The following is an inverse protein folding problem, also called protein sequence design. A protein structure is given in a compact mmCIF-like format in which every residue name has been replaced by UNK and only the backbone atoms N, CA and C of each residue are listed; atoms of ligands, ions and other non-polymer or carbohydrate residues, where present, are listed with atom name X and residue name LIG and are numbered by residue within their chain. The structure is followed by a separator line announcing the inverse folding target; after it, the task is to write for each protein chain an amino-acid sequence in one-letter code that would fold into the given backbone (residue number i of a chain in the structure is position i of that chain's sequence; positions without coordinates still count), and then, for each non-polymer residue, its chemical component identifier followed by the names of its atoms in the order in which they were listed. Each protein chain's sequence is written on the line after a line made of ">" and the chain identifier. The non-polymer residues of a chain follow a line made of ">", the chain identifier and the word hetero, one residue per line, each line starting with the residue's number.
data_IF_050415836081
#
_entry.id   IF_050415836081
#
_cell.length_a   1.000
_cell.length_b   1.000
_cell.length_c   1.000
_cell.angle_alpha   90.00
_cell.angle_beta   90.00
_cell.angle_gamma   90.00
#
_symmetry.space_group_name_H-M   'P 1'
#
loop_
_entity.id
_entity.type
_entity.pdbx_description
1 polymer ?
#
# COMPACT_ATOMS: atom_id res chain seq x y z
N UNK A 1 16.98 -1.96 20.67
CA UNK A 1 17.09 -1.61 19.22
C UNK A 1 17.87 -2.90 18.95
N UNK A 2 17.77 -3.87 18.23
CA UNK A 2 18.26 -5.22 18.20
C UNK A 2 18.97 -4.75 17.08
N UNK A 3 20.54 -5.33 16.66
CA UNK A 3 21.37 -4.57 15.40
C UNK A 3 20.92 -4.91 14.41
N UNK A 4 20.40 -6.13 14.00
CA UNK A 4 19.52 -6.31 12.98
C UNK A 4 18.50 -6.15 12.48
N UNK A 5 17.64 -5.22 12.99
CA UNK A 5 16.37 -4.50 12.78
C UNK A 5 16.31 -3.87 11.85
N UNK A 6 17.64 -2.98 11.74
CA UNK A 6 17.89 -2.25 10.23
C UNK A 6 17.89 -2.96 8.76
N UNK A 7 18.11 -4.20 9.11
CA UNK A 7 18.49 -5.03 7.41
C UNK A 7 16.69 -5.20 7.19
N UNK A 8 16.47 -5.20 7.96
CA UNK A 8 14.77 -5.58 8.00
C UNK A 8 13.87 -4.21 7.31
N UNK A 9 14.30 -3.11 7.78
CA UNK A 9 13.77 -1.74 8.04
C UNK A 9 14.31 -1.22 6.54
N UNK A 10 14.98 -1.58 5.74
CA UNK A 10 15.54 -0.79 4.91
C UNK A 10 14.79 -1.54 3.76
N UNK A 11 14.59 -2.83 3.53
CA UNK A 11 13.72 -2.70 2.22
C UNK A 11 12.28 -2.41 2.16
N UNK A 12 11.39 -2.26 3.46
CA UNK A 12 10.50 -1.53 4.18
C UNK A 12 10.23 -0.17 3.62
N UNK A 13 11.21 0.41 3.55
CA UNK A 13 11.29 2.38 3.03
C UNK A 13 11.96 1.94 1.43
N UNK A 14 12.31 0.91 0.92
CA UNK A 14 13.04 0.96 -0.76
C UNK A 14 11.37 0.28 -1.35
N UNK A 15 10.46 -0.39 -0.97
CA UNK A 15 9.11 -0.81 -1.10
C UNK A 15 8.29 0.40 -1.20
N UNK A 16 8.21 0.99 0.09
CA UNK A 16 7.54 2.70 0.14
C UNK A 16 8.01 3.32 -0.60
N UNK A 17 9.16 3.84 -1.00
CA UNK A 17 9.49 4.59 -2.44
C UNK A 17 8.69 4.26 -3.37
N UNK A 18 9.58 3.06 -3.45
CA UNK A 18 8.77 2.28 -4.88
C UNK A 18 7.50 2.39 -5.08
N UNK A 19 6.67 2.04 -4.40
CA UNK A 19 5.58 1.94 -4.38
C UNK A 19 4.25 3.60 -4.24
N UNK A 20 5.27 4.30 -3.59
CA UNK A 20 4.55 5.75 -3.58
C UNK A 20 5.39 6.52 -5.03
N UNK A 21 6.01 5.87 -5.31
CA UNK A 21 6.51 6.91 -7.03
C UNK A 21 5.54 5.94 -8.53
N UNK A 22 5.20 5.09 -7.69
CA UNK A 22 3.97 4.35 -8.83
C UNK A 22 2.68 4.89 -8.54
N UNK A 23 2.20 4.80 -7.60
CA UNK A 23 1.07 6.11 -7.07
C UNK A 23 0.63 6.67 -7.57
N UNK A 24 2.07 7.79 -7.54
CA UNK A 24 2.18 9.09 -7.88
C UNK A 24 1.96 9.35 -9.29
N UNK A 25 2.67 8.15 -9.86
CA UNK A 25 2.50 8.35 -11.44
C UNK A 25 1.06 7.92 -12.13
N UNK A 26 0.80 6.96 -11.72
CA UNK A 26 -0.37 6.47 -11.44
C UNK A 26 -1.79 7.43 -11.42
N UNK A 27 -1.78 8.62 -10.27
CA UNK A 27 -2.39 9.84 -10.13
C UNK A 27 -2.24 10.51 -11.37
N UNK A 28 -1.28 11.06 -11.76
CA UNK A 28 -0.48 12.01 -12.82
C UNK A 28 -0.71 11.20 -13.96
N UNK A 29 -1.39 10.15 -14.35
CA UNK A 29 -2.00 9.64 -15.52
C UNK A 29 -3.29 8.86 -15.30
N UNK A 30 -4.38 9.48 -14.96
CA UNK A 30 -5.24 8.79 -15.28
C UNK A 30 -6.60 8.52 -16.06
N UNK A 31 -5.77 8.71 -17.42
CA UNK A 31 -6.17 8.67 -18.98
C UNK A 31 -6.88 6.80 -18.93
N UNK A 32 -5.65 6.07 -18.34
CA UNK A 32 -5.92 4.93 -18.42
C UNK A 32 -6.87 3.67 -17.47
N UNK A 33 -7.93 3.12 -18.05
CA UNK A 33 -8.78 2.47 -16.90
C UNK A 33 -8.30 1.38 -15.87
N UNK A 34 -8.85 1.89 -14.60
CA UNK A 34 -7.64 1.07 -13.56
C UNK A 34 -6.74 1.98 -13.09
N UNK A 35 -5.89 2.88 -13.25
CA UNK A 35 -4.84 3.96 -13.04
C UNK A 35 -5.27 4.61 -11.59
N UNK A 36 -6.61 4.92 -11.83
CA UNK A 36 -6.69 5.42 -10.17
C UNK A 36 -6.86 4.48 -8.99
N UNK A 37 -7.22 3.55 -9.49
CA UNK A 37 -7.53 2.11 -8.74
C UNK A 37 -5.93 1.57 -8.60
N UNK A 38 -4.95 1.57 -8.94
CA UNK A 38 -3.42 1.07 -9.10
C UNK A 38 -3.38 2.54 -8.21
N UNK A 39 -3.28 3.45 -8.04
CA UNK A 39 -2.79 4.68 -7.30
C UNK A 39 -3.34 4.49 -5.71
N UNK A 40 -4.52 4.20 -5.71
CA UNK A 40 -4.70 3.73 -4.33
C UNK A 40 -4.13 3.00 -3.89
N UNK A 41 -3.86 1.50 -4.78
CA UNK A 41 -3.35 0.28 -3.74
C UNK A 41 -2.14 0.99 -3.46
N UNK A 42 -1.23 1.24 -4.38
CA UNK A 42 -0.35 1.90 -4.17
C UNK A 42 0.27 2.56 -2.79
N UNK A 43 -0.48 3.37 -2.91
CA UNK A 43 -0.58 4.68 -1.76
C UNK A 43 -0.97 3.48 -0.51
N UNK A 44 -1.97 2.55 -0.43
CA UNK A 44 -2.48 1.73 0.72
C UNK A 44 -1.07 0.80 1.17
N UNK A 45 -0.34 0.09 0.00
CA UNK A 45 0.94 -0.67 0.18
C UNK A 45 1.75 0.33 0.83
N UNK A 46 2.16 1.74 0.19
CA UNK A 46 3.07 2.60 0.78
C UNK A 46 2.80 2.77 2.33
N UNK A 47 1.65 2.78 2.64
CA UNK A 47 0.99 3.44 3.93
C UNK A 47 1.46 1.98 5.34
N UNK A 48 1.46 1.05 4.71
CA UNK A 48 1.46 -0.23 5.04
C UNK A 48 2.85 -0.34 5.25
N UNK A 49 3.68 -0.32 4.30
CA UNK A 49 5.07 -0.36 4.59
C UNK A 49 5.99 0.53 5.04
N UNK A 50 5.83 1.70 5.42
CA UNK A 50 5.74 2.86 6.42
C UNK A 50 5.14 2.33 7.69
N UNK A 51 4.67 1.82 7.92
CA UNK A 51 3.91 1.75 9.45
C UNK A 51 4.83 0.57 9.93
N UNK A 52 4.84 -0.01 8.71
CA UNK A 52 5.72 -1.93 9.32
C UNK A 52 7.22 -1.22 9.76
N UNK A 53 7.62 -0.47 8.93
CA UNK A 53 9.14 -0.15 9.01
C UNK A 53 9.39 0.67 10.82
N UNK A 54 8.05 1.33 10.75
CA UNK A 54 8.15 2.14 12.37
C UNK A 54 8.24 1.49 12.97
N UNK A 55 7.31 0.22 13.18
CA UNK A 55 7.08 -0.69 13.65
C UNK A 55 7.97 -1.68 14.31
N UNK A 56 8.94 -1.64 13.57
CA UNK A 56 10.49 -2.35 13.68
C UNK A 56 11.38 -1.63 14.20
N UNK A 57 11.46 -0.50 13.82
CA UNK A 57 11.92 0.50 14.63
C UNK A 57 11.53 0.97 16.08
N UNK A 58 10.40 0.54 16.14
CA UNK A 58 9.85 0.96 17.76
C UNK A 58 10.39 0.63 18.95
N UNK A 59 11.39 1.15 19.64
CA UNK A 59 11.74 0.91 21.08
C UNK A 59 11.20 0.65 22.31
N UNK A 60 9.60 0.84 22.20
CA UNK A 60 8.44 0.38 23.21
C UNK A 60 7.54 -0.18 22.43
N UNK A 61 7.03 -1.14 23.51
CA UNK A 61 5.90 -2.17 22.70
C UNK A 61 4.95 -1.20 22.44
N UNK A 62 3.98 -0.43 23.07
CA UNK A 62 2.80 0.79 23.01
C UNK A 62 2.94 1.30 21.66
N UNK A 63 4.08 1.41 21.15
CA UNK A 63 4.57 2.47 19.55
C UNK A 63 4.58 1.24 18.86
N UNK A 64 5.02 0.20 18.94
CA UNK A 64 4.52 -1.29 18.19
C UNK A 64 3.14 -1.26 17.72
N UNK A 65 2.61 -1.59 19.02
CA UNK A 65 1.22 -2.09 18.76
C UNK A 65 0.24 -0.66 18.17
N UNK A 66 0.73 0.46 18.47
CA UNK A 66 0.33 1.87 17.97
C UNK A 66 0.59 2.10 15.96
N UNK A 67 1.50 1.23 15.94
CA UNK A 67 1.89 1.31 14.21
C UNK A 67 1.41 0.07 13.71
N UNK A 68 0.90 -1.20 14.24
CA UNK A 68 0.32 -2.18 14.05
C UNK A 68 -0.72 -1.87 13.78
N UNK A 69 -1.61 -0.93 14.67
CA UNK A 69 -3.19 -0.31 14.69
C UNK A 69 -3.48 0.38 13.34
N UNK A 70 -2.45 1.09 13.04
CA UNK A 70 -2.74 1.28 11.70
C UNK A 70 -2.49 0.78 10.75
N UNK A 71 -1.39 -0.10 10.73
CA UNK A 71 -1.02 -0.88 9.54
C UNK A 71 -2.26 -2.14 8.82
N UNK A 72 -2.82 -2.30 9.98
CA UNK A 72 -4.20 -2.86 9.65
C UNK A 72 -5.24 -2.12 8.18
N UNK A 73 -5.41 -0.69 8.92
CA UNK A 73 -5.60 -0.38 7.35
C UNK A 73 -5.46 -0.32 6.10
N UNK A 74 -4.05 -0.44 6.18
CA UNK A 74 -3.38 -0.81 4.77
C UNK A 74 -3.66 -2.04 4.48
N UNK A 75 -3.59 -3.09 5.39
CA UNK A 75 -3.89 -3.99 5.62
C UNK A 75 -5.20 -4.74 4.65
N UNK A 76 -6.31 -4.50 5.48
CA UNK A 76 -7.70 -4.70 4.90
C UNK A 76 -7.81 -4.20 3.30
N UNK A 77 -7.31 -2.50 3.10
CA UNK A 77 -7.95 -1.79 2.25
C UNK A 77 -7.01 -2.84 1.10
N UNK A 78 -5.50 -3.14 1.02
CA UNK A 78 -4.91 -4.20 -0.05
C UNK A 78 -5.70 -5.21 -1.10
N UNK A 79 -6.24 -6.25 -0.24
CA UNK A 79 -7.22 -7.14 -1.08
C UNK A 79 -8.06 -6.41 -1.72
N UNK A 80 -8.74 -5.12 -1.13
CA UNK A 80 -10.25 -4.99 -1.57
C UNK A 80 -9.78 -3.99 -2.86
N UNK A 81 -8.68 -3.16 -3.14
CA UNK A 81 -8.58 -2.51 -4.16
C UNK A 81 -7.44 -3.55 -5.04
N UNK A 82 -7.18 -4.35 -4.64
CA UNK A 82 -6.59 -5.38 -5.63
C UNK A 82 -7.65 -5.93 -6.59
N UNK A 83 -8.54 -6.35 -5.73
CA UNK A 83 -9.91 -6.92 -6.68
C UNK A 83 -10.39 -5.74 -7.72
N UNK A 84 -10.59 -4.93 -6.74
CA UNK A 84 -10.84 -3.60 -7.85
C UNK A 84 -10.53 -3.13 -8.63
N UNK A 85 -8.79 -3.32 -8.85
CA UNK A 85 -8.31 -2.99 -9.87
C UNK A 85 -7.87 -4.59 -10.62
N UNK A 86 -8.22 -5.53 -10.30
CA UNK A 86 -8.39 -6.77 -11.11
C UNK A 86 -9.57 -6.36 -12.30
N UNK A 87 -10.84 -6.27 -11.77
CA UNK A 87 -12.09 -6.04 -12.40
C UNK A 87 -11.92 -5.24 -13.53
N UNK A 88 -11.07 -3.91 -12.88
CA UNK A 88 -11.17 -2.62 -13.87
C UNK A 88 -10.15 -3.57 -14.70
N UNK A 89 -8.96 -3.41 -14.77
CA UNK A 89 -8.14 -3.79 -16.25
C UNK A 89 -8.00 -4.78 -16.57
N UNK A 90 -9.48 -6.13 -16.10
CA UNK A 90 -9.45 -7.17 -17.00
C UNK A 90 -10.82 -6.82 -17.83
N UNK A 91 -11.28 -5.73 -17.61
CA UNK A 91 -12.28 -5.11 -18.86
C UNK A 91 -13.52 -5.29 -18.27
N UNK A 92 -13.72 -5.84 -17.23
CA UNK A 92 -15.17 -6.23 -16.07
C UNK A 92 -15.84 -5.43 -15.78
N UNK A 93 -15.78 -4.00 -15.52
CA UNK A 93 -15.99 -2.71 -15.30
C UNK A 93 -16.90 -2.57 -16.33
N UNK A 94 -16.89 -2.17 -17.33
CA UNK A 94 -17.83 -2.17 -18.65
C UNK A 94 -19.35 -3.03 -18.56
N UNK A 95 -19.41 -4.35 -17.91
CA UNK A 95 -19.52 -5.24 -17.86
C UNK A 95 -20.62 -5.24 -16.46
N UNK A 96 -20.50 -4.72 -15.53
CA UNK A 96 -21.34 -4.31 -14.64
C UNK A 96 -22.35 -3.34 -14.15
N UNK A 97 -21.45 -2.28 -15.17
CA UNK A 97 -22.38 -0.81 -15.19
C UNK A 97 -23.98 -1.05 -15.99
N UNK A 98 -24.11 -2.61 -16.94
CA UNK A 98 -25.27 -2.67 -17.57
C UNK A 98 -26.32 -3.44 -16.81
N UNK A 99 -26.49 -3.66 -15.59
CA UNK A 99 -27.17 -4.40 -14.62
C UNK A 99 -27.63 -3.26 -13.73
#
# INVERSE_FOLDING_TARGET
>A
MYPGSLLYALPLFAIACLTWGIGFLAFHRPKQPGAITLGWLMTSLTFWSLLNALEILAPTLSGKILAAKFAYLGIVSTPSLWLALAVKYTGHASRAEQF
#
